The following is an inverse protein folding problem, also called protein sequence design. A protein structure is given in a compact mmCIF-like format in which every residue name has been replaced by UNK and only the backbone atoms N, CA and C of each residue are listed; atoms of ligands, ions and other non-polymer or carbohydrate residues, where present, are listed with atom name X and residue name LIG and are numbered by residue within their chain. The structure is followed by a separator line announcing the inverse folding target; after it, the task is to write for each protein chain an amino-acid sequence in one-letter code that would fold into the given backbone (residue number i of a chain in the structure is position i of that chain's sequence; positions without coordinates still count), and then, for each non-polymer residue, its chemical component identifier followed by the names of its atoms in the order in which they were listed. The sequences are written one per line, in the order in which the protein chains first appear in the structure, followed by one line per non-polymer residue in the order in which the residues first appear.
data_IF_517344009065
#
_entry.id   IF_517344009065
#
_cell.length_a   1.000
_cell.length_b   1.000
_cell.length_c   1.000
_cell.angle_alpha   90.00
_cell.angle_beta   90.00
_cell.angle_gamma   90.00
#
_symmetry.space_group_name_H-M   'P 1'
#
loop_
_entity.id
_entity.type
_entity.pdbx_description
1 polymer ?
#
# COMPACT_ATOMS: atom_id res chain seq x y z
N UNK A 1 -2.10 8.93 -14.71
CA UNK A 1 -1.96 7.03 -13.60
C UNK A 1 -3.50 6.86 -13.44
N UNK A 2 -3.66 5.56 -13.57
CA UNK A 2 -5.05 5.05 -12.82
C UNK A 2 -5.18 4.08 -12.24
N UNK A 3 -6.11 3.84 -11.47
CA UNK A 3 -5.97 2.77 -10.47
C UNK A 3 -6.11 1.13 -10.71
N UNK A 4 -5.41 0.08 -10.61
CA UNK A 4 -5.19 -1.07 -11.27
C UNK A 4 -6.28 -2.39 -10.15
N UNK A 5 -5.34 -2.37 -9.08
CA UNK A 5 -6.03 -2.76 -7.52
C UNK A 5 -5.58 -2.21 -6.29
N UNK A 6 -6.20 -2.87 -5.48
CA UNK A 6 -6.35 -2.46 -3.91
C UNK A 6 -6.23 -4.22 -3.22
N UNK A 7 -5.07 -4.05 -2.85
CA UNK A 7 -4.73 -5.05 -2.05
C UNK A 7 -4.25 -4.92 -0.30
N UNK A 8 -5.13 -5.69 0.70
CA UNK A 8 -5.13 -5.31 2.01
C UNK A 8 -4.44 -6.74 2.36
N UNK A 9 -3.20 -6.81 2.94
CA UNK A 9 -2.50 -7.38 4.32
C UNK A 9 -2.83 -7.52 5.85
N UNK A 10 -2.50 -8.41 6.26
CA UNK A 10 -1.92 -7.98 7.87
C UNK A 10 -0.21 -7.56 7.88
N UNK A 11 0.11 -6.88 8.58
CA UNK A 11 1.17 -6.15 8.14
C UNK A 11 2.38 -6.63 9.29
N UNK A 12 2.87 -7.46 8.65
CA UNK A 12 4.37 -8.11 9.77
C UNK A 12 5.12 -7.41 10.59
N UNK A 13 5.11 -6.45 9.97
CA UNK A 13 6.35 -5.26 10.97
C UNK A 13 5.10 -4.54 12.56
N UNK A 14 3.82 -5.16 12.56
CA UNK A 14 3.15 -4.50 13.81
C UNK A 14 4.00 -5.06 15.28
N UNK A 15 3.74 -3.93 16.11
CA UNK A 15 4.08 -4.28 17.59
C UNK A 15 2.77 -5.50 18.08
N UNK A 16 3.93 -5.87 19.59
CA UNK A 16 2.70 -7.06 20.14
C UNK A 16 1.45 -5.30 20.72
N UNK A 17 0.29 -6.17 20.70
CA UNK A 17 -1.52 -5.34 20.70
C UNK A 17 -1.14 -4.55 19.73
N UNK A 18 -1.02 -4.17 18.76
CA UNK A 18 -1.00 -3.42 17.70
C UNK A 18 -2.17 -4.29 16.39
N UNK A 19 -2.72 -3.85 15.59
CA UNK A 19 -3.41 -4.36 14.48
C UNK A 19 -3.38 -3.35 13.18
N UNK A 20 -2.11 -3.77 12.94
CA UNK A 20 -2.16 -3.23 11.53
C UNK A 20 -1.88 -3.76 10.45
N UNK A 21 -2.45 -3.21 9.36
CA UNK A 21 -2.42 -3.78 7.98
C UNK A 21 -1.95 -2.64 6.89
N UNK A 22 -0.95 -3.24 6.13
CA UNK A 22 -0.22 -3.19 4.62
C UNK A 22 -1.14 -2.47 3.62
N UNK A 23 -1.52 -1.45 3.46
CA UNK A 23 -2.01 -1.42 2.17
C UNK A 23 -1.94 -1.14 0.70
N UNK A 24 -1.73 -1.28 -0.21
CA UNK A 24 -1.09 -1.54 -1.66
C UNK A 24 -2.14 -1.26 -2.41
N UNK A 25 -1.64 -0.15 -3.09
CA UNK A 25 -2.28 0.92 -4.16
C UNK A 25 -1.55 0.43 -5.46
N UNK A 26 -1.92 0.21 -6.49
CA UNK A 26 -1.14 -0.77 -8.08
C UNK A 26 -1.95 0.47 -8.84
N UNK A 27 -0.91 1.31 -9.37
CA UNK A 27 -1.59 2.09 -10.37
C UNK A 27 -1.01 1.15 -11.32
N UNK A 28 -1.36 2.27 -13.40
CA UNK A 28 -0.98 2.16 -13.90
C UNK A 28 -1.37 2.72 -14.97
N UNK A 29 -1.03 3.20 -16.16
CA UNK A 29 -0.99 4.31 -17.60
C UNK A 29 -1.77 3.57 -18.30
N UNK A 30 -3.08 4.19 -18.49
CA UNK A 30 -4.16 3.55 -19.68
C UNK A 30 -3.07 4.07 -21.16
N UNK A 31 -2.76 4.93 -21.22
CA UNK A 31 -2.05 5.88 -22.51
C UNK A 31 -0.89 5.00 -22.82
N UNK A 32 0.12 4.80 -21.80
CA UNK A 32 1.26 3.45 -22.50
C UNK A 32 1.41 2.58 -21.55
N UNK A 33 0.58 1.59 -22.40
CA UNK A 33 0.72 0.16 -22.06
C UNK A 33 1.80 -0.90 -21.74
N UNK A 34 2.99 0.26 -22.01
CA UNK A 34 4.65 -0.19 -21.94
C UNK A 34 5.56 0.08 -20.46
N UNK A 35 4.72 1.39 -19.94
CA UNK A 35 4.98 1.58 -18.52
C UNK A 35 4.65 0.46 -17.53
N UNK A 36 5.95 0.68 -16.56
CA UNK A 36 5.84 0.01 -15.17
C UNK A 36 4.74 0.49 -14.22
N UNK A 37 4.37 -1.07 -13.56
CA UNK A 37 2.97 0.07 -12.88
C UNK A 37 3.60 0.47 -11.33
N UNK A 38 2.91 1.37 -11.14
CA UNK A 38 3.81 2.07 -9.72
C UNK A 38 2.75 1.12 -8.42
N UNK A 39 3.63 0.68 -7.57
CA UNK A 39 2.97 0.12 -6.14
C UNK A 39 3.31 2.00 -4.85
N UNK A 40 2.23 2.03 -4.69
CA UNK A 40 2.23 2.67 -3.18
C UNK A 40 1.63 1.98 -1.62
N UNK A 41 2.58 1.61 -0.87
CA UNK A 41 2.22 1.07 -0.07
C UNK A 41 2.08 1.63 1.41
N UNK A 42 0.60 1.68 2.06
CA UNK A 42 0.73 2.36 3.56
C UNK A 42 1.00 1.42 4.47
N UNK A 43 1.32 2.01 6.06
CA UNK A 43 0.93 0.55 6.50
C UNK A 43 0.33 1.46 7.67
N UNK A 44 -0.77 0.99 7.99
CA UNK A 44 -2.06 1.65 8.76
C UNK A 44 -1.99 0.99 10.09
N UNK A 45 -2.42 1.09 11.34
CA UNK A 45 -2.28 0.58 12.71
C UNK A 45 -3.68 1.04 12.74
N UNK A 46 -4.78 0.39 13.25
CA UNK A 46 -6.28 0.42 13.57
C UNK A 46 -6.37 -0.13 15.13
N UNK A 47 -5.53 -0.29 15.67
CA UNK A 47 -5.71 -0.85 17.29
C UNK A 47 -6.77 -0.03 18.05
N UNK A 48 -6.36 0.96 17.72
CA UNK A 48 -7.34 2.40 18.79
C UNK A 48 -8.20 3.11 17.99
N UNK A 49 -9.19 3.59 18.11
CA UNK A 49 -10.24 4.47 18.04
C UNK A 49 -9.98 5.40 16.74
N UNK A 50 -8.89 5.88 16.33
CA UNK A 50 -8.42 7.18 15.33
C UNK A 50 -7.31 5.99 15.45
N UNK A 51 -7.26 5.81 13.86
CA UNK A 51 -5.98 5.31 13.01
C UNK A 51 -4.80 6.01 13.14
N UNK A 52 -3.94 5.46 12.80
CA UNK A 52 -2.47 6.05 12.30
C UNK A 52 -1.86 5.19 11.58
N UNK A 53 -1.44 6.43 10.55
CA UNK A 53 -0.10 5.73 9.52
C UNK A 53 1.29 5.49 9.89
N UNK A 54 1.58 4.27 9.85
CA UNK A 54 3.09 4.18 10.51
C UNK A 54 4.25 4.60 9.17
N UNK A 55 4.83 5.14 9.91
CA UNK A 55 6.23 5.36 8.74
C UNK A 55 5.46 6.16 7.81
N UNK A 56 7.06 6.28 6.42
CA UNK A 56 6.85 7.32 5.65
C UNK A 56 6.13 5.67 4.72
N UNK A 57 5.66 6.62 3.62
CA UNK A 57 4.41 5.82 2.37
C UNK A 57 5.93 5.02 1.06
N UNK A 58 5.85 3.40 1.34
CA UNK A 58 6.52 3.10 0.78
C UNK A 58 6.24 3.25 -0.76
N UNK A 59 7.56 3.21 -1.77
CA UNK A 59 6.81 3.19 -3.10
C UNK A 59 7.76 2.41 -4.64
N UNK A 60 7.34 1.70 -5.13
CA UNK A 60 8.35 1.48 -5.96
C UNK A 60 7.73 0.76 -7.73
N UNK A 61 8.33 0.77 -8.70
CA UNK A 61 8.02 0.10 -9.83
C UNK A 61 8.34 -1.42 -9.74
N UNK A 62 6.95 -1.71 -10.40
CA UNK A 62 7.10 -3.44 -10.73
C UNK A 62 6.68 -3.49 -11.95
N UNK A 63 7.33 -4.79 -12.35
CA UNK A 63 7.29 -5.42 -13.82
C UNK A 63 5.79 -5.53 -14.20
N UNK A 64 5.08 -5.19 -15.24
CA UNK A 64 4.04 -6.32 -15.79
C UNK A 64 3.76 -7.41 -15.73
#
# INVERSE_FOLDING_TARGET
MQIDSIEVEKSPFCRINSDCWDVKLKFFDPENGRRAKKVYLFTIDVSDRIPVTLGQVRSWSVRK
#
